data_IF_232965338671
#
_entry.id   IF_232965338671
#
_cell.length_a   1.000
_cell.length_b   1.000
_cell.length_c   1.000
_cell.angle_alpha   90.00
_cell.angle_beta   90.00
_cell.angle_gamma   90.00
#
_symmetry.space_group_name_H-M   'P 1'
#
loop_
_entity.id
_entity.type
_entity.pdbx_description
1 polymer ?
#
# COMPACT_ATOMS: atom_id res chain seq x y z
N UNK A 1 8.19 18.30 5.97
CA UNK A 1 10.17 18.52 6.05
C UNK A 1 10.06 19.49 5.12
N UNK A 2 11.02 20.40 4.92
CA UNK A 2 11.87 21.35 3.73
C UNK A 2 13.22 20.61 3.40
N UNK A 3 13.20 20.53 1.89
CA UNK A 3 14.56 20.05 1.34
C UNK A 3 15.17 21.33 1.36
N UNK A 4 16.72 21.34 2.30
CA UNK A 4 17.24 22.76 1.81
C UNK A 4 18.77 22.49 1.15
N UNK A 5 19.09 21.53 1.30
CA UNK A 5 20.26 20.66 0.41
C UNK A 5 19.86 19.36 0.28
N UNK A 6 21.23 18.77 -0.52
CA UNK A 6 21.04 17.39 -0.96
C UNK A 6 21.18 16.34 -0.13
N UNK A 7 21.02 16.49 1.43
CA UNK A 7 21.41 15.51 2.25
C UNK A 7 20.00 15.70 3.29
N UNK A 8 19.55 16.50 2.95
CA UNK A 8 17.86 16.62 3.38
C UNK A 8 16.98 15.91 2.10
N UNK A 9 17.11 16.17 0.82
CA UNK A 9 17.04 15.68 -0.26
C UNK A 9 16.99 14.00 0.42
N UNK A 10 17.62 13.59 0.50
CA UNK A 10 18.35 12.29 -0.03
C UNK A 10 17.82 11.45 1.44
N UNK A 11 17.49 11.90 2.58
CA UNK A 11 17.10 11.66 3.56
C UNK A 11 14.99 11.57 3.40
N UNK A 12 14.36 12.45 2.73
CA UNK A 12 13.14 12.78 2.21
C UNK A 12 12.98 11.71 1.06
N UNK A 13 14.03 11.37 0.23
CA UNK A 13 13.78 10.40 -1.04
C UNK A 13 13.64 8.74 -0.17
N UNK A 14 14.77 8.72 0.88
CA UNK A 14 15.09 7.25 1.47
C UNK A 14 13.54 7.13 2.43
N UNK A 15 13.42 8.17 3.25
CA UNK A 15 12.34 7.71 3.76
C UNK A 15 10.44 7.46 2.95
N UNK A 16 10.38 8.18 1.85
CA UNK A 16 9.52 8.57 0.44
C UNK A 16 9.22 7.27 0.33
N UNK A 17 10.29 6.32 -0.71
CA UNK A 17 10.61 5.01 -1.05
C UNK A 17 10.45 4.19 -0.28
N UNK A 18 11.00 3.75 0.90
CA UNK A 18 10.64 2.90 2.33
C UNK A 18 8.75 2.93 2.21
N UNK A 19 8.52 3.37 2.18
CA UNK A 19 6.73 3.13 2.05
C UNK A 19 5.98 2.51 0.90
N UNK A 20 7.39 2.89 -0.08
CA UNK A 20 6.51 2.30 -1.66
C UNK A 20 7.06 1.21 -1.86
N UNK A 21 8.13 1.35 -1.26
CA UNK A 21 9.06 -0.51 -1.69
C UNK A 21 9.81 -1.51 -0.66
N UNK A 22 8.93 -1.11 0.51
CA UNK A 22 9.50 -2.29 1.89
C UNK A 22 10.75 -3.39 1.74
N UNK A 23 11.02 -3.59 2.63
CA UNK A 23 12.34 -4.83 2.46
C UNK A 23 11.02 -5.81 2.46
N UNK A 24 9.92 -6.23 2.85
CA UNK A 24 8.90 -6.79 2.88
C UNK A 24 7.70 -7.04 2.09
N UNK A 25 6.45 -7.53 2.22
CA UNK A 25 5.55 -7.76 0.98
C UNK A 25 4.69 -6.38 1.43
N UNK A 26 4.20 -6.21 0.90
CA UNK A 26 3.64 -4.71 0.66
C UNK A 26 1.96 -4.85 -0.16
N UNK A 27 0.41 -4.57 0.74
CA UNK A 27 -0.40 -5.41 0.35
C UNK A 27 -0.82 -3.73 0.30
N UNK A 28 -1.45 -3.40 -0.72
CA UNK A 28 -2.31 -2.00 -0.32
C UNK A 28 -3.71 -2.26 -1.11
N UNK A 29 -4.44 -1.62 -0.51
CA UNK A 29 -6.27 -1.86 -0.80
C UNK A 29 -6.40 -0.45 -1.46
N UNK A 30 -7.53 -0.85 -2.64
CA UNK A 30 -7.85 0.47 -3.23
C UNK A 30 -8.90 1.11 -2.65
N UNK A 31 -8.69 2.64 -1.80
CA UNK A 31 -9.71 3.11 -0.90
C UNK A 31 -10.17 4.32 -1.55
N UNK A 32 -10.15 4.84 -2.99
CA UNK A 32 -10.82 5.76 -3.39
C UNK A 32 -12.16 5.83 -3.16
N UNK A 33 -13.18 6.33 -3.26
CA UNK A 33 -14.20 7.17 -3.60
C UNK A 33 -14.88 5.66 -3.98
N UNK A 34 -14.88 5.06 -5.18
CA UNK A 34 -15.74 4.07 -5.74
C UNK A 34 -15.14 2.63 -4.37
N UNK A 35 -14.16 2.78 -3.93
CA UNK A 35 -13.62 1.61 -3.45
C UNK A 35 -14.08 1.72 -1.73
N UNK A 36 -14.05 2.53 -1.41
CA UNK A 36 -14.92 3.15 -0.34
C UNK A 36 -16.39 2.60 -0.64
N UNK A 37 -17.10 3.12 -1.39
CA UNK A 37 -18.39 3.33 -1.89
C UNK A 37 -18.65 1.15 -1.78
N UNK A 38 -17.85 0.42 -2.34
CA UNK A 38 -17.93 -1.07 -2.76
C UNK A 38 -17.54 -1.43 -1.56
N UNK A 39 -17.32 -1.28 -0.07
CA UNK A 39 -16.71 -1.92 0.70
C UNK A 39 -15.25 -2.22 1.28
N UNK A 40 -14.16 -1.29 0.18
CA UNK A 40 -12.56 -2.29 0.47
C UNK A 40 -12.14 -1.68 2.22
N UNK A 41 -13.25 -0.81 2.96
CA UNK A 41 -12.70 -1.30 4.44
C UNK A 41 -12.67 -2.77 5.15
N UNK A 42 -13.81 -3.27 4.65
CA UNK A 42 -13.79 -4.55 5.00
C UNK A 42 -12.99 -5.34 4.64
N UNK A 43 -12.47 -5.09 3.57
CA UNK A 43 -11.20 -5.85 2.74
C UNK A 43 -10.15 -5.54 3.80
N UNK A 44 -10.16 -4.07 3.93
CA UNK A 44 -8.53 -3.79 4.57
C UNK A 44 -8.91 -4.30 6.14
N UNK A 45 -10.04 -4.35 6.73
CA UNK A 45 -9.63 -4.97 8.23
C UNK A 45 -9.35 -6.70 8.25
N UNK A 46 -9.94 -6.94 7.31
CA UNK A 46 -9.94 -8.64 6.99
C UNK A 46 -8.41 -8.96 6.51
N UNK A 47 -8.09 -8.21 6.07
CA UNK A 47 -6.08 -8.54 6.19
C UNK A 47 -5.80 -7.72 7.08
N UNK A 48 -5.51 -6.76 7.89
CA UNK A 48 -5.33 -6.25 8.85
C UNK A 48 -5.37 -7.43 9.88
N UNK A 49 -6.55 -8.24 10.24
CA UNK A 49 -6.72 -9.60 11.54
C UNK A 49 -5.86 -10.58 10.91
N UNK A 50 -6.04 -11.10 9.35
CA UNK A 50 -5.08 -11.85 9.47
C UNK A 50 -3.41 -11.97 9.34
N UNK A 51 -3.25 -10.68 8.71
CA UNK A 51 -1.50 -10.08 8.94
C UNK A 51 -1.34 -10.74 10.18
N UNK A 52 -2.10 -10.27 11.39
CA UNK A 52 -1.52 -9.93 13.15
C UNK A 52 -1.83 -11.49 13.51
N UNK A 53 -2.99 -12.47 12.71
CA UNK A 53 -3.00 -13.91 13.47
C UNK A 53 -2.13 -14.46 13.02
N UNK A 54 -1.62 -13.96 11.71
CA UNK A 54 -0.14 -15.30 11.09
C UNK A 54 0.57 -14.91 11.36
N UNK A 55 1.09 -13.53 12.09
CA UNK A 55 2.18 -13.36 12.20
C UNK A 55 2.79 -12.99 10.41
N UNK A 56 2.44 -12.60 9.59
CA UNK A 56 2.66 -12.66 8.00
C UNK A 56 3.56 -11.16 8.35
N UNK A 57 4.53 -11.08 7.77
CA UNK A 57 5.42 -9.91 7.42
C UNK A 57 5.18 -9.17 6.21
N UNK A 58 4.40 -8.63 6.49
CA UNK A 58 3.52 -7.47 5.36
C UNK A 58 3.08 -5.97 6.17
N UNK A 59 3.74 -4.75 4.84
CA UNK A 59 3.00 -3.78 4.96
C UNK A 59 1.95 -3.76 4.40
N UNK A 60 0.36 -3.66 5.16
CA UNK A 60 -0.84 -2.82 4.97
C UNK A 60 -0.91 -1.86 4.35
N UNK A 61 -1.10 -1.47 3.17
CA UNK A 61 -1.75 -0.08 2.86
C UNK A 61 -2.68 -0.02 2.27
N UNK A 62 -3.25 1.98 2.71
CA UNK A 62 -4.43 2.38 2.10
C UNK A 62 -4.13 3.12 0.73
N UNK A 63 -4.58 3.01 -0.27
CA UNK A 63 -4.37 3.42 -1.23
C UNK A 63 -5.51 4.15 -2.25
N UNK A 64 -5.32 5.26 -3.15
CA UNK A 64 -6.33 5.92 -3.67
C UNK A 64 -7.02 4.94 -4.97
N UNK A 65 -7.42 5.55 -6.14
CA UNK A 65 -8.65 4.92 -7.14
C UNK A 65 -7.01 4.31 -8.00
N UNK A 66 -7.43 3.30 -8.88
CA UNK A 66 -6.18 2.64 -9.80
C UNK A 66 -7.25 2.90 -10.57
N UNK A 67 -8.18 3.28 -11.16
CA UNK A 67 -8.84 4.00 -12.31
C UNK A 67 -9.81 2.71 -13.06
N UNK A 68 -9.92 1.19 -12.48
CA UNK A 68 -10.92 0.37 -12.95
C UNK A 68 -11.98 0.16 -11.86
N UNK A 69 -12.93 1.22 -11.42
CA UNK A 69 -14.08 1.40 -10.88
C UNK A 69 -14.96 0.25 -11.00
N UNK A 70 -15.59 -0.19 -12.33
CA UNK A 70 -16.12 -1.58 -12.32
C UNK A 70 -15.97 -3.00 -11.58
N UNK A 71 -14.49 -2.96 -10.96
CA UNK A 71 -13.64 -4.03 -10.42
C UNK A 71 -13.60 -4.04 -8.90
N UNK A 72 -13.59 -2.52 -8.52
CA UNK A 72 -13.69 -2.40 -6.69
C UNK A 72 -14.15 -3.19 -6.04
N UNK A 73 -13.84 -3.48 -4.67
CA UNK A 73 -11.88 -3.09 -4.34
C UNK A 73 -11.25 -4.00 -5.31
N UNK A 74 -9.67 -2.96 -5.39
CA UNK A 74 -8.88 -3.43 -6.31
C UNK A 74 -7.80 -3.52 -4.95
N UNK A 75 -7.37 -4.87 -4.73
CA UNK A 75 -5.84 -5.15 -3.89
C UNK A 75 -5.14 -5.37 -5.14
N UNK A 76 -3.16 -4.52 -4.50
CA UNK A 76 -2.16 -4.75 -5.41
C UNK A 76 -1.65 -5.75 -4.04
N UNK A 77 -0.71 -7.00 -4.62
CA UNK A 77 0.58 -6.98 -4.15
C UNK A 77 2.10 -6.74 -5.03
N UNK A 78 2.67 -6.62 -3.97
CA UNK A 78 4.08 -5.73 -4.29
C UNK A 78 5.14 -7.23 -3.72
N UNK A 79 5.82 -7.92 -3.76
CA UNK A 79 7.10 -8.31 -3.18
C UNK A 79 8.00 -7.82 -3.83
N UNK A 80 9.29 -8.29 -2.78
CA UNK A 80 10.55 -7.43 -3.48
C UNK A 80 11.11 -8.36 -4.64
N UNK A 81 11.23 -7.49 -5.67
CA UNK A 81 11.80 -8.36 -6.76
C UNK A 81 10.70 -8.92 -7.62
N UNK A 82 9.81 -8.63 -7.78
CA UNK A 82 8.69 -8.99 -8.28
C UNK A 82 7.86 -8.16 -9.13
N UNK A 83 7.28 -8.59 -10.23
CA UNK A 83 6.19 -7.40 -11.14
C UNK A 83 4.95 -7.15 -9.46
N UNK A 84 4.48 -5.95 -10.10
CA UNK A 84 3.49 -5.85 -9.16
C UNK A 84 2.02 -6.95 -9.21
N UNK A 85 1.61 -7.58 -8.84
CA UNK A 85 0.24 -8.37 -8.79
C UNK A 85 -0.93 -7.45 -8.65
N UNK A 86 -2.15 -7.54 -9.69
CA UNK A 86 -3.31 -6.32 -9.45
C UNK A 86 -4.51 -7.13 -9.46
#
# INVERSE_FOLDING_TARGET
MRIEDISTFSAAHEAGLAKLLPGSMRIAVGMGTCGAGNGAEGVYQAFSQAIAAEGIDAVLARTGCFGFCAREPLVNLRLPGKPLLI
#
